data_IF_516872623251
#
_entry.id   IF_516872623251
#
_cell.length_a   1.000
_cell.length_b   1.000
_cell.length_c   1.000
_cell.angle_alpha   90.00
_cell.angle_beta   90.00
_cell.angle_gamma   90.00
#
_symmetry.space_group_name_H-M   'P 1'
#
loop_
_entity.id
_entity.type
_entity.pdbx_description
1 polymer ?
#
# COMPACT_ATOMS: atom_id res chain seq x y z
N UNK A 1 -37.71 -12.18 -30.95
CA UNK A 1 -36.32 -12.44 -31.55
C UNK A 1 -35.67 -12.19 -30.46
N UNK A 2 -35.54 -12.82 -29.22
CA UNK A 2 -34.42 -12.86 -27.98
C UNK A 2 -33.40 -13.59 -28.19
N UNK A 3 -32.57 -12.72 -28.07
CA UNK A 3 -30.75 -13.60 -27.70
C UNK A 3 -30.49 -14.15 -26.51
N UNK A 4 -29.83 -15.11 -26.35
CA UNK A 4 -29.56 -16.14 -25.49
C UNK A 4 -27.97 -15.99 -25.15
N UNK A 5 -27.60 -15.11 -24.70
CA UNK A 5 -26.18 -14.72 -24.56
C UNK A 5 -25.93 -15.34 -22.76
N UNK A 6 -27.09 -16.29 -22.21
CA UNK A 6 -26.98 -16.23 -21.01
C UNK A 6 -26.39 -18.08 -20.52
N UNK A 7 -25.27 -18.74 -21.42
CA UNK A 7 -25.12 -20.26 -21.09
C UNK A 7 -23.37 -20.39 -21.48
N UNK A 8 -22.59 -19.80 -20.86
CA UNK A 8 -21.31 -20.40 -20.97
C UNK A 8 -20.40 -20.18 -19.70
N UNK A 9 -20.91 -19.96 -18.50
CA UNK A 9 -19.71 -20.22 -17.48
C UNK A 9 -20.67 -21.39 -16.85
N UNK A 10 -19.60 -21.96 -17.40
CA UNK A 10 -19.17 -23.35 -17.38
C UNK A 10 -18.65 -23.40 -15.67
N UNK A 11 -18.80 -24.42 -14.64
CA UNK A 11 -18.66 -24.56 -13.68
C UNK A 11 -17.46 -24.92 -13.68
N UNK A 12 -15.98 -24.78 -14.02
CA UNK A 12 -14.60 -24.87 -13.53
C UNK A 12 -14.27 -24.98 -12.45
N UNK A 13 -14.72 -25.88 -11.92
CA UNK A 13 -14.18 -26.71 -10.47
C UNK A 13 -13.33 -25.97 -10.62
N UNK A 14 -12.11 -25.59 -9.55
CA UNK A 14 -10.96 -25.21 -9.30
C UNK A 14 -9.82 -26.32 -9.51
N UNK A 15 -9.01 -26.63 -10.20
CA UNK A 15 -8.32 -27.65 -10.49
C UNK A 15 -7.35 -27.95 -8.78
N UNK A 16 -6.72 -28.90 -8.74
CA UNK A 16 -6.07 -29.46 -7.50
C UNK A 16 -4.51 -28.86 -7.69
N UNK A 17 -4.37 -27.99 -8.90
CA UNK A 17 -3.46 -27.39 -9.29
C UNK A 17 -3.48 -25.91 -8.61
N UNK A 18 -4.70 -25.39 -9.04
CA UNK A 18 -5.08 -23.70 -8.79
C UNK A 18 -4.70 -23.67 -6.63
N UNK A 19 -5.19 -24.64 -6.00
CA UNK A 19 -4.73 -25.07 -4.82
C UNK A 19 -3.46 -25.34 -4.37
N UNK A 20 -2.73 -25.95 -5.15
CA UNK A 20 -1.29 -26.04 -4.85
C UNK A 20 -0.43 -24.48 -5.78
N UNK A 21 -1.18 -24.09 -6.34
CA UNK A 21 -0.13 -22.69 -6.73
C UNK A 21 -0.70 -22.19 -5.18
N UNK A 22 -2.03 -21.47 -4.59
CA UNK A 22 -2.04 -20.70 -4.05
C UNK A 22 -1.11 -20.97 -2.26
N UNK A 23 -1.63 -22.71 -1.82
CA UNK A 23 -0.61 -22.80 -0.77
C UNK A 23 1.20 -22.62 -1.17
N UNK A 24 1.30 -22.70 -2.26
CA UNK A 24 2.84 -22.60 -2.38
C UNK A 24 3.07 -20.93 -2.21
N UNK A 25 2.51 -20.08 -2.74
CA UNK A 25 2.30 -18.54 -2.58
C UNK A 25 2.45 -18.21 -1.31
N UNK A 26 1.29 -18.70 -0.58
CA UNK A 26 1.17 -18.21 1.42
C UNK A 26 2.46 -19.25 2.08
N UNK A 27 3.43 -20.33 1.46
CA UNK A 27 4.15 -20.74 2.03
C UNK A 27 5.63 -20.34 1.69
N UNK A 28 5.56 -19.79 0.77
CA UNK A 28 7.05 -18.31 0.36
C UNK A 28 6.83 -17.42 1.12
N UNK A 29 5.52 -16.89 0.87
CA UNK A 29 5.42 -15.41 2.07
C UNK A 29 5.84 -15.72 2.98
N UNK A 30 5.42 -16.97 3.93
CA UNK A 30 5.39 -16.99 5.35
C UNK A 30 6.75 -17.25 5.48
N UNK A 31 7.63 -18.19 4.41
CA UNK A 31 8.98 -18.57 4.43
C UNK A 31 9.83 -17.58 3.99
N UNK A 32 9.68 -16.46 3.92
CA UNK A 32 10.48 -15.05 3.51
C UNK A 32 10.41 -14.54 4.66
N UNK A 33 8.72 -14.00 5.51
CA UNK A 33 8.19 -13.51 6.42
C UNK A 33 9.55 -14.24 7.61
N UNK A 34 8.95 -15.67 7.65
CA UNK A 34 10.25 -16.65 8.96
C UNK A 34 11.31 -16.10 8.62
N UNK A 35 12.18 -16.38 7.24
CA UNK A 35 13.63 -16.07 6.87
C UNK A 35 14.29 -14.36 7.64
N UNK A 36 13.00 -13.93 7.36
CA UNK A 36 13.16 -12.50 7.73
C UNK A 36 13.37 -11.96 9.07
N UNK A 37 11.86 -12.78 9.82
CA UNK A 37 11.91 -12.61 11.38
C UNK A 37 13.21 -13.53 12.03
N UNK A 38 13.56 -14.59 11.75
CA UNK A 38 14.91 -15.37 11.98
C UNK A 38 16.08 -14.84 11.76
N UNK A 39 16.29 -14.28 10.58
CA UNK A 39 17.40 -13.12 10.24
C UNK A 39 17.48 -12.27 11.07
N UNK A 40 16.33 -11.56 11.73
CA UNK A 40 16.18 -10.03 12.40
C UNK A 40 16.93 -10.22 13.52
N UNK A 41 18.14 -10.39 13.98
CA UNK A 41 18.68 -10.88 15.60
C UNK A 41 19.39 -9.00 15.11
N UNK A 42 18.15 -7.64 15.07
CA UNK A 42 19.00 -6.29 15.28
C UNK A 42 18.37 -6.04 16.85
N UNK A 43 19.53 -5.61 17.55
CA UNK A 43 19.24 -5.60 18.90
C UNK A 43 18.93 -3.77 18.94
N UNK A 44 18.10 -2.96 18.20
CA UNK A 44 17.59 -1.87 17.95
C UNK A 44 16.45 -1.24 17.54
N UNK A 45 15.46 -0.87 17.95
CA UNK A 45 14.25 -0.57 17.21
C UNK A 45 14.40 0.84 16.20
N UNK A 46 15.45 1.62 16.15
CA UNK A 46 16.16 2.40 15.21
C UNK A 46 16.27 1.59 13.99
N UNK A 47 17.21 0.07 14.16
CA UNK A 47 18.12 -0.08 13.24
C UNK A 47 16.84 -1.10 12.54
N UNK A 48 15.78 -1.75 13.00
CA UNK A 48 14.51 -2.20 12.30
C UNK A 48 13.94 -1.28 11.52
N UNK A 49 13.65 -0.51 12.14
CA UNK A 49 12.45 1.31 11.29
C UNK A 49 13.29 2.18 10.20
N UNK A 50 14.49 2.18 10.36
CA UNK A 50 15.34 3.40 9.41
C UNK A 50 16.16 2.61 8.72
N UNK A 51 16.56 1.71 8.78
CA UNK A 51 17.07 0.46 7.69
C UNK A 51 18.07 1.23 7.48
N UNK A 52 19.13 1.67 8.65
CA UNK A 52 20.77 1.80 8.53
C UNK A 52 20.55 3.14 7.76
N UNK A 53 19.59 3.95 7.39
CA UNK A 53 19.56 5.17 6.57
C UNK A 53 20.74 4.72 5.47
N UNK A 54 20.68 3.62 5.02
CA UNK A 54 21.57 3.44 3.94
C UNK A 54 20.49 2.56 2.94
N UNK A 55 19.19 2.73 2.80
CA UNK A 55 18.67 1.89 1.78
C UNK A 55 19.07 2.38 0.15
N UNK A 56 19.30 2.07 -0.87
CA UNK A 56 19.01 2.60 -1.99
C UNK A 56 18.10 2.31 -2.67
N UNK A 57 17.75 3.45 -3.82
CA UNK A 57 16.41 3.98 -4.19
C UNK A 57 15.55 3.05 -4.59
N UNK A 58 15.64 1.90 -5.10
CA UNK A 58 14.96 0.20 -5.62
C UNK A 58 14.04 -0.17 -4.64
N UNK A 59 14.61 -0.25 -3.33
CA UNK A 59 13.89 -0.89 -2.58
C UNK A 59 13.04 -0.05 -1.71
N UNK A 60 13.15 1.13 -1.95
CA UNK A 60 12.42 2.10 -0.93
C UNK A 60 11.18 2.46 -2.44
N UNK A 61 11.53 2.35 -3.72
CA UNK A 61 10.39 2.71 -4.72
C UNK A 61 9.48 1.40 -5.04
N UNK A 62 10.18 0.25 -4.65
CA UNK A 62 9.38 -0.77 -4.73
C UNK A 62 8.40 -1.02 -3.07
N UNK A 63 8.95 -0.24 -2.37
CA UNK A 63 7.64 -0.79 -0.96
C UNK A 63 7.12 0.33 -1.19
N UNK A 64 7.26 1.42 -1.45
CA UNK A 64 6.20 2.65 -1.92
C UNK A 64 4.77 2.47 -2.53
N UNK A 65 5.98 1.69 -4.02
CA UNK A 65 4.60 1.23 -4.95
C UNK A 65 3.59 0.02 -4.30
N UNK A 66 4.15 -0.65 -3.74
CA UNK A 66 3.76 -2.41 -3.16
C UNK A 66 2.69 -1.50 -1.90
N UNK A 67 3.04 -0.90 -1.36
CA UNK A 67 2.61 -0.21 -0.40
C UNK A 67 1.21 0.65 -0.97
N UNK A 68 1.12 1.05 -1.84
CA UNK A 68 0.19 1.90 -2.50
C UNK A 68 -0.97 0.95 -3.48
N UNK A 69 -0.34 -0.38 -4.29
CA UNK A 69 -1.09 -1.12 -4.70
C UNK A 69 -1.47 -2.23 -4.23
N UNK A 70 -2.90 -2.27 -3.89
CA UNK A 70 -3.26 -3.27 -2.91
C UNK A 70 -4.62 -4.33 -3.92
N UNK A 71 -5.14 -5.21 -3.24
CA UNK A 71 -6.45 -6.46 -4.32
C UNK A 71 -7.97 -4.73 -4.71
N UNK A 72 -7.59 -3.95 -3.69
CA UNK A 72 -8.83 -2.98 -4.15
C UNK A 72 -8.31 -2.01 -5.20
N UNK A 73 -7.14 -1.57 -5.67
CA UNK A 73 -6.92 -1.51 -6.78
C UNK A 73 -7.11 -1.83 -8.07
N UNK A 74 -6.69 -3.02 -7.94
CA UNK A 74 -7.15 -4.36 -9.16
C UNK A 74 -8.27 -4.34 -9.62
N UNK A 75 -8.99 -4.45 -8.61
CA UNK A 75 -10.38 -4.82 -8.83
C UNK A 75 -11.36 -3.66 -9.27
N UNK A 76 -11.17 -2.60 -7.82
CA UNK A 76 -11.51 -1.33 -8.48
C UNK A 76 -11.58 -0.75 -9.73
N UNK A 77 -10.47 -0.84 -9.99
CA UNK A 77 -9.79 0.11 -11.44
C UNK A 77 -10.37 -0.97 -12.85
N UNK A 78 -10.14 -2.35 -12.61
CA UNK A 78 -10.70 -2.83 -13.34
C UNK A 78 -12.32 -2.92 -13.61
N UNK A 79 -13.09 -2.89 -12.55
CA UNK A 79 -14.46 -2.41 -12.48
C UNK A 79 -14.93 -1.00 -12.84
N UNK A 80 -14.30 0.16 -12.81
CA UNK A 80 -14.48 1.18 -13.40
C UNK A 80 -13.92 1.56 -14.72
N UNK A 81 -12.48 0.97 -14.83
CA UNK A 81 -11.91 0.28 -16.46
C UNK A 81 -13.20 -0.16 -17.51
N UNK A 82 -14.29 -0.77 -16.98
CA UNK A 82 -14.91 -2.00 -17.55
C UNK A 82 -16.35 -0.90 -17.98
N UNK A 83 -16.42 0.06 -17.06
CA UNK A 83 -17.72 0.76 -17.10
C UNK A 83 -17.05 2.34 -17.51
N UNK A 84 -16.27 2.64 -17.43
CA UNK A 84 -15.86 4.45 -18.06
C UNK A 84 -14.86 4.48 -18.73
N UNK A 85 -14.79 3.28 -19.24
CA UNK A 85 -13.35 2.35 -20.40
C UNK A 85 -11.75 3.40 -20.24
N UNK A 86 -10.93 3.82 -21.21
CA UNK A 86 -9.51 3.69 -20.79
C UNK A 86 -9.33 5.67 -19.94
N UNK A 87 -10.30 6.09 -19.62
CA UNK A 87 -10.33 7.26 -18.95
C UNK A 87 -9.86 7.43 -17.25
N UNK A 88 -9.81 6.13 -16.81
CA UNK A 88 -9.41 5.82 -15.51
C UNK A 88 -8.08 5.70 -15.40
N UNK A 89 -7.05 5.11 -16.79
CA UNK A 89 -5.92 5.08 -16.73
C UNK A 89 -5.32 6.28 -17.25
N UNK A 90 -6.12 7.67 -17.68
CA UNK A 90 -5.43 8.85 -17.20
C UNK A 90 -5.14 9.39 -15.96
N UNK A 91 -6.51 9.40 -14.69
CA UNK A 91 -5.95 8.92 -13.31
C UNK A 91 -4.84 8.75 -12.99
N UNK A 92 -4.81 7.89 -12.85
CA UNK A 92 -3.63 7.16 -12.53
C UNK A 92 -2.22 7.80 -12.95
N UNK A 93 -2.05 7.90 -14.44
CA UNK A 93 -1.07 8.83 -14.75
C UNK A 93 -0.54 9.80 -14.37
N UNK A 94 -1.92 10.64 -14.06
CA UNK A 94 -1.64 12.28 -13.31
C UNK A 94 -1.16 11.78 -11.85
N UNK A 95 -1.84 10.65 -11.36
CA UNK A 95 -1.38 10.67 -9.95
C UNK A 95 0.28 10.30 -9.86
N UNK A 96 1.14 9.35 -10.50
CA UNK A 96 2.07 9.14 -10.86
C UNK A 96 2.90 11.29 -10.79
N UNK A 97 2.35 11.84 -11.49
CA UNK A 97 3.32 13.08 -11.74
C UNK A 97 3.21 13.86 -10.57
N UNK A 98 1.70 13.85 -10.00
CA UNK A 98 1.46 14.39 -8.15
C UNK A 98 2.37 13.93 -7.26
N UNK A 99 2.64 12.56 -7.24
CA UNK A 99 3.32 11.79 -6.46
C UNK A 99 4.66 12.26 -6.44
N UNK A 100 5.56 12.49 -7.58
CA UNK A 100 6.90 13.01 -7.87
C UNK A 100 6.82 13.88 -7.43
N UNK A 101 6.30 14.93 -7.56
CA UNK A 101 6.25 16.47 -6.96
C UNK A 101 5.70 16.57 -5.38
N UNK A 102 5.38 15.61 -4.90
CA UNK A 102 4.95 15.43 -3.66
C UNK A 102 6.18 15.17 -3.16
N UNK A 103 6.93 14.11 -3.54
CA UNK A 103 8.41 13.65 -3.32
C UNK A 103 9.40 14.93 -3.19
N UNK A 104 9.67 15.55 -4.51
CA UNK A 104 10.49 16.84 -4.21
C UNK A 104 10.46 17.49 -3.27
N UNK A 105 9.28 18.20 -3.40
CA UNK A 105 9.10 19.44 -1.92
C UNK A 105 8.60 18.79 -0.71
N UNK A 106 8.22 18.14 -0.62
CA UNK A 106 7.61 17.89 0.68
C UNK A 106 9.07 16.82 1.44
N UNK A 107 9.21 16.05 0.76
CA UNK A 107 10.53 14.92 1.30
C UNK A 107 11.57 15.85 2.16
N UNK A 108 12.00 16.57 1.42
CA UNK A 108 13.27 17.71 1.80
C UNK A 108 12.88 18.46 3.16
N UNK A 109 11.55 18.63 3.25
CA UNK A 109 10.95 19.50 4.41
C UNK A 109 10.45 18.25 5.55
N UNK A 110 10.02 17.40 5.22
CA UNK A 110 10.19 16.56 6.65
C UNK A 110 11.71 15.97 6.89
N UNK A 111 12.84 15.86 6.17
CA UNK A 111 14.31 15.28 6.62
C UNK A 111 14.53 16.46 7.45
N UNK A 112 14.69 17.74 6.89
CA UNK A 112 14.81 18.59 7.78
C UNK A 112 14.07 18.96 8.99
N UNK A 113 13.06 18.75 9.47
CA UNK A 113 11.95 19.00 10.50
C UNK A 113 12.43 17.76 11.38
N UNK A 114 13.08 16.60 10.80
CA UNK A 114 13.52 15.34 11.76
C UNK A 114 12.28 14.69 12.09
N UNK A 115 11.34 14.46 11.89
CA UNK A 115 10.05 14.01 11.93
C UNK A 115 10.11 12.53 11.02
N UNK A 116 9.55 11.40 12.28
CA UNK A 116 8.94 10.58 11.42
C UNK A 116 8.05 9.81 11.14
N UNK A 117 6.77 11.00 11.52
CA UNK A 117 5.40 10.60 11.13
C UNK A 117 4.75 11.78 11.39
N UNK A 118 3.80 12.06 10.11
CA UNK A 118 2.77 12.95 9.51
C UNK A 118 2.43 14.12 10.82
N UNK A 119 1.80 13.34 12.24
CA UNK A 119 1.32 13.95 12.95
C UNK A 119 2.10 14.30 13.89
N UNK A 120 2.84 13.93 14.27
CA UNK A 120 4.37 14.76 14.77
C UNK A 120 5.15 16.25 13.74
N UNK A 121 4.89 15.77 12.55
CA UNK A 121 5.27 17.34 11.71
C UNK A 121 4.36 18.14 12.57
N UNK A 122 3.11 18.18 12.10
CA UNK A 122 1.90 18.71 12.43
C UNK A 122 1.61 19.02 13.65
N UNK A 123 2.41 18.48 14.96
CA UNK A 123 2.70 18.61 16.37
C UNK A 123 3.61 19.99 16.52
N UNK A 124 4.95 19.36 15.72
CA UNK A 124 5.97 20.75 15.99
C UNK A 124 5.84 21.74 15.25
N UNK A 125 4.84 22.23 13.95
CA UNK A 125 5.00 23.39 13.27
C UNK A 125 3.66 24.11 14.42
N UNK A 126 2.39 23.73 14.60
CA UNK A 126 1.53 23.90 15.42
C UNK A 126 1.84 24.02 16.78
N UNK A 127 2.73 23.34 17.18
CA UNK A 127 2.63 23.74 19.18
C UNK A 127 1.24 22.74 19.85
N UNK A 128 1.50 21.36 19.79
CA UNK A 128 0.85 20.88 20.94
C UNK A 128 0.47 19.32 20.60
N UNK A 129 0.74 18.81 22.31
CA UNK A 129 0.61 17.48 22.11
C UNK A 129 -0.49 16.56 22.11
N UNK A 130 -1.87 17.39 22.22
CA UNK A 130 -2.79 17.48 22.30
C UNK A 130 -3.24 16.91 20.60
N UNK A 131 -2.64 17.82 19.88
CA UNK A 131 -2.77 17.96 18.08
C UNK A 131 -2.77 16.72 17.78
N UNK A 132 -1.55 16.25 18.20
CA UNK A 132 -0.68 14.87 17.80
C UNK A 132 -1.69 13.65 18.02
N UNK A 133 -1.63 13.38 19.52
CA UNK A 133 -3.21 12.77 19.76
C UNK A 133 -4.10 12.38 18.80
N UNK A 134 -4.75 13.71 18.69
CA UNK A 134 -5.93 13.86 18.00
C UNK A 134 -6.07 12.99 16.44
N UNK A 135 -4.75 13.63 15.96
CA UNK A 135 -4.82 13.73 14.15
C UNK A 135 -3.85 11.94 14.21
N UNK A 136 -3.55 11.60 15.14
CA UNK A 136 -2.98 9.98 14.77
C UNK A 136 -4.21 8.80 15.32
N UNK A 137 -5.41 9.45 15.95
CA UNK A 137 -6.37 9.06 16.59
C UNK A 137 -7.67 8.39 15.65
N UNK A 138 -7.50 10.17 15.18
CA UNK A 138 -8.41 10.54 13.64
C UNK A 138 -7.50 9.67 12.43
N UNK A 139 -6.57 9.73 12.06
CA UNK A 139 -5.59 9.02 10.92
C UNK A 139 -5.93 6.81 11.28
N UNK A 140 -5.78 6.73 12.56
CA UNK A 140 -5.97 5.14 12.54
C UNK A 140 -7.21 4.75 12.69
N UNK A 141 -8.51 5.91 12.92
CA UNK A 141 -10.08 5.21 12.89
C UNK A 141 -10.11 5.33 11.20
N UNK A 142 -9.91 6.58 10.44
CA UNK A 142 -10.43 6.44 9.45
C UNK A 142 -9.77 5.37 8.62
N UNK A 143 -8.48 5.41 8.79
CA UNK A 143 -7.98 4.27 8.00
C UNK A 143 -8.19 2.79 8.19
N UNK A 144 -9.14 2.60 9.26
CA UNK A 144 -9.58 1.46 10.23
C UNK A 144 -10.97 1.40 9.35
N UNK A 145 -12.02 2.29 9.14
CA UNK A 145 -13.09 2.42 8.57
C UNK A 145 -13.18 2.19 7.13
N UNK A 146 -12.10 2.81 6.00
CA UNK A 146 -11.41 2.50 4.81
C UNK A 146 -11.45 1.61 4.39
N UNK A 147 -10.64 0.86 5.45
CA UNK A 147 -10.14 -0.67 4.88
C UNK A 147 -11.41 -1.97 5.07
N UNK A 148 -11.97 -1.46 6.09
CA UNK A 148 -13.36 -2.52 6.51
C UNK A 148 -14.54 -1.93 5.39
N UNK A 149 -14.69 -0.47 4.93
CA UNK A 149 -15.50 -0.37 4.14
C UNK A 149 -15.78 -0.84 2.57
N UNK A 150 -14.12 -0.85 2.45
CA UNK A 150 -14.24 -1.82 0.92
C UNK A 150 -14.10 -3.02 0.80
#
# INVERSE_FOLDING_TARGET
MSQPFVSSFGEKKLHVLDFGAVALYFAAVLAVGFWSMFRSNRSTVTGYFLAGRFMTWIPIGASLFASNIGSEHFIGLAGSGAADGIGVGAFELNALVFLQLLGWVFLPVYIAARVDTLPEYMSKRFGGQRIRIYLALLSLVLYVFTKVSV
#
